data_IF_001162221900
#
_entry.id   IF_001162221900
#
_cell.length_a   1.000
_cell.length_b   1.000
_cell.length_c   1.000
_cell.angle_alpha   90.00
_cell.angle_beta   90.00
_cell.angle_gamma   90.00
#
_symmetry.space_group_name_H-M   'P 1'
#
loop_
_entity.id
_entity.type
_entity.pdbx_description
1 polymer ?
#
# COMPACT_ATOMS: atom_id res chain seq x y z
N UNK A 1 -7.35 -5.04 29.59
CA UNK A 1 -7.20 -4.35 30.67
C UNK A 1 -7.91 -4.57 32.10
N UNK A 2 -6.38 -4.33 33.15
CA UNK A 2 -6.69 -4.80 34.15
C UNK A 2 -7.65 -3.95 35.07
N UNK A 3 -8.88 -4.39 35.66
CA UNK A 3 -9.87 -3.51 36.31
C UNK A 3 -9.33 -2.33 37.61
N UNK A 4 -8.01 -2.84 38.08
CA UNK A 4 -7.41 -1.74 39.06
C UNK A 4 -7.25 -0.29 38.68
N UNK A 5 -6.77 -0.04 36.89
CA UNK A 5 -6.37 1.27 36.37
C UNK A 5 -7.06 1.51 35.88
N UNK A 6 -7.06 2.62 36.60
CA UNK A 6 -7.59 4.03 35.98
C UNK A 6 -7.04 4.53 34.12
N UNK A 7 -8.26 4.23 33.39
CA UNK A 7 -7.88 4.12 31.82
C UNK A 7 -8.18 5.14 31.13
N UNK A 8 -7.82 6.58 30.73
CA UNK A 8 -8.84 7.48 29.98
C UNK A 8 -8.74 6.81 28.37
N UNK A 9 -9.93 6.73 28.38
CA UNK A 9 -9.91 6.35 26.73
C UNK A 9 -10.40 7.87 25.92
N UNK A 10 -9.59 7.90 24.67
CA UNK A 10 -9.78 8.71 23.96
C UNK A 10 -9.93 8.33 22.46
N UNK A 11 -10.84 8.97 21.42
CA UNK A 11 -11.10 8.90 19.79
C UNK A 11 -11.08 9.81 19.51
N UNK A 12 -10.86 9.70 17.89
CA UNK A 12 -11.95 10.51 17.35
C UNK A 12 -12.29 9.71 15.86
N UNK A 13 -12.91 10.36 15.52
CA UNK A 13 -14.05 9.51 14.11
C UNK A 13 -14.20 10.42 13.53
N UNK A 14 -14.76 10.49 11.87
CA UNK A 14 -15.21 11.20 11.08
C UNK A 14 -16.62 10.60 10.55
N UNK A 15 -16.69 9.27 10.65
CA UNK A 15 -18.12 8.91 10.10
C UNK A 15 -19.47 9.53 10.97
N UNK A 16 -20.16 10.62 11.01
CA UNK A 16 -21.36 10.79 12.15
C UNK A 16 -22.33 10.10 12.41
N UNK A 17 -22.42 9.08 12.11
CA UNK A 17 -23.69 7.89 12.64
C UNK A 17 -22.67 7.06 13.71
N UNK A 18 -21.18 6.75 12.86
CA UNK A 18 -20.37 5.95 13.74
C UNK A 18 -19.50 6.56 15.51
N UNK A 19 -19.32 7.92 14.97
CA UNK A 19 -19.17 8.88 16.04
C UNK A 19 -20.45 8.56 17.06
N UNK A 20 -21.97 8.96 17.15
CA UNK A 20 -23.02 9.03 17.72
C UNK A 20 -23.09 7.53 18.42
N UNK A 21 -23.02 6.22 17.49
CA UNK A 21 -22.82 5.30 18.28
C UNK A 21 -21.47 4.84 19.51
N UNK A 22 -20.42 5.42 19.09
CA UNK A 22 -19.21 5.50 19.88
C UNK A 22 -19.60 6.31 21.51
N UNK A 23 -20.08 7.47 20.96
CA UNK A 23 -20.72 8.49 22.49
C UNK A 23 -21.51 7.39 22.99
N UNK A 24 -22.75 6.98 22.40
CA UNK A 24 -23.51 6.23 22.94
C UNK A 24 -23.02 5.17 23.88
N UNK A 25 -22.19 4.32 23.23
CA UNK A 25 -21.72 2.73 23.70
C UNK A 25 -20.82 3.60 24.96
N UNK A 26 -19.90 4.64 25.01
CA UNK A 26 -19.12 4.97 25.96
C UNK A 26 -20.23 5.55 26.99
N UNK A 27 -20.80 6.28 27.11
CA UNK A 27 -22.24 6.64 27.83
C UNK A 27 -22.75 5.58 28.33
N UNK A 28 -23.10 4.37 28.16
CA UNK A 28 -23.77 2.95 28.36
C UNK A 28 -22.58 2.46 29.33
N UNK A 29 -21.59 2.68 28.99
CA UNK A 29 -20.41 1.94 30.29
C UNK A 29 -19.86 2.42 30.77
N UNK A 30 -20.47 4.06 31.52
CA UNK A 30 -20.28 4.82 32.26
C UNK A 30 -18.65 5.86 31.96
N UNK A 31 -18.44 5.47 30.77
CA UNK A 31 -17.59 6.00 30.46
C UNK A 31 -17.39 7.80 30.01
N UNK A 32 -16.32 8.44 29.69
CA UNK A 32 -16.15 9.72 29.61
C UNK A 32 -16.58 9.87 28.26
N UNK A 33 -17.77 10.03 27.66
CA UNK A 33 -17.78 10.61 26.19
C UNK A 33 -17.29 11.69 25.70
N UNK A 34 -16.91 12.47 26.49
CA UNK A 34 -16.53 14.18 26.06
C UNK A 34 -15.24 13.83 25.49
N UNK A 35 -14.23 13.06 25.80
CA UNK A 35 -12.94 12.27 24.92
C UNK A 35 -13.15 11.87 23.80
N UNK A 36 -14.25 11.82 23.07
CA UNK A 36 -15.17 10.86 21.56
C UNK A 36 -15.38 12.11 21.11
N UNK A 37 -13.99 12.48 19.98
CA UNK A 37 -14.42 14.04 19.18
C UNK A 37 -14.78 13.47 17.79
N UNK A 38 -15.58 14.21 16.83
CA UNK A 38 -15.86 14.14 15.51
C UNK A 38 -17.44 14.93 15.63
N UNK A 39 -18.03 15.00 14.38
CA UNK A 39 -17.48 14.34 13.14
C UNK A 39 -15.94 15.29 12.16
N UNK A 40 -14.72 14.68 12.00
CA UNK A 40 -14.48 15.13 11.72
C UNK A 40 -12.89 14.71 11.54
N UNK A 41 -12.24 14.78 10.43
CA UNK A 41 -10.86 14.01 9.91
C UNK A 41 -9.65 13.93 10.83
N UNK A 42 -8.98 12.88 11.38
CA UNK A 42 -7.56 12.97 11.80
C UNK A 42 -6.68 13.42 11.25
N UNK A 43 -6.81 13.38 10.11
CA UNK A 43 -5.96 13.82 8.72
C UNK A 43 -5.61 15.55 8.63
N UNK A 44 -7.07 16.32 8.59
CA UNK A 44 -7.18 17.90 8.60
C UNK A 44 -7.19 18.39 9.69
N UNK A 45 -7.60 17.68 10.84
CA UNK A 45 -8.69 18.18 11.66
C UNK A 45 -8.16 17.80 13.22
N UNK A 46 -6.95 17.48 13.32
CA UNK A 46 -6.67 16.55 14.73
C UNK A 46 -7.49 17.25 15.82
N UNK A 47 -7.90 16.84 16.86
CA UNK A 47 -8.69 17.61 18.09
C UNK A 47 -7.74 16.97 19.17
N UNK A 48 -6.74 16.78 19.13
CA UNK A 48 -6.00 16.28 20.07
C UNK A 48 -4.60 16.59 19.98
N UNK A 49 -4.10 18.30 19.61
CA UNK A 49 -2.74 18.77 18.78
C UNK A 49 -1.90 17.90 19.87
N UNK A 50 -2.00 18.42 20.87
CA UNK A 50 -1.04 18.56 22.18
C UNK A 50 -0.91 17.51 23.44
N UNK A 51 -2.09 16.31 22.51
CA UNK A 51 -2.43 15.16 23.38
C UNK A 51 -1.27 14.26 23.18
N UNK A 52 -0.52 13.75 24.02
CA UNK A 52 0.14 12.13 23.64
C UNK A 52 -0.43 11.11 24.85
N UNK A 53 0.13 9.87 23.66
CA UNK A 53 -1.04 8.80 24.44
C UNK A 53 0.00 7.92 24.74
N UNK A 54 0.42 6.95 25.77
CA UNK A 54 0.96 5.45 26.51
C UNK A 54 0.32 4.57 25.46
N UNK A 55 -0.86 4.42 24.94
CA UNK A 55 -0.96 3.21 23.93
C UNK A 55 -2.07 3.95 22.80
N UNK A 56 -1.79 3.41 21.63
CA UNK A 56 -2.84 3.58 20.46
C UNK A 56 -3.29 2.55 19.81
N UNK A 57 -4.21 2.38 19.30
CA UNK A 57 -4.72 1.33 18.70
C UNK A 57 -5.60 1.72 17.29
N UNK A 58 -5.42 1.35 16.28
CA UNK A 58 -6.51 1.62 15.36
C UNK A 58 -6.53 0.34 14.55
N UNK A 59 -7.79 0.68 13.77
CA UNK A 59 -8.01 -0.11 12.28
C UNK A 59 -8.21 0.85 11.18
N UNK A 60 -7.46 1.51 10.63
CA UNK A 60 -7.76 2.73 9.49
C UNK A 60 -8.61 1.99 8.31
N UNK A 61 -9.02 2.77 7.35
CA UNK A 61 -9.82 2.57 6.44
C UNK A 61 -8.65 1.59 5.16
N UNK A 62 -8.56 0.44 4.80
CA UNK A 62 -7.82 0.39 3.76
C UNK A 62 -8.23 0.68 2.36
N UNK A 63 -6.89 1.38 1.51
CA UNK A 63 -7.22 1.87 0.18
C UNK A 63 -8.55 3.37 0.36
N UNK A 64 -8.57 3.93 1.00
CA UNK A 64 -9.04 4.75 0.99
C UNK A 64 -8.26 5.92 0.62
N UNK A 65 -8.82 7.06 -0.49
CA UNK A 65 -8.68 8.03 -0.88
C UNK A 65 -8.48 9.42 0.15
N UNK A 66 -7.41 10.51 0.28
CA UNK A 66 -7.41 11.27 1.25
C UNK A 66 -7.20 12.20 0.64
N UNK A 67 -8.02 12.62 -0.88
CA UNK A 67 -7.96 14.02 -1.50
C UNK A 67 -8.84 14.64 -0.43
N UNK A 68 -9.50 14.91 -0.04
CA UNK A 68 -10.05 15.66 0.95
C UNK A 68 -9.62 16.18 1.98
N UNK A 69 -8.68 15.95 2.32
CA UNK A 69 -7.89 15.99 3.55
C UNK A 69 -6.25 16.92 2.64
N UNK A 70 -6.00 17.09 1.05
CA UNK A 70 -4.89 16.81 0.63
C UNK A 70 -4.59 18.03 0.86
N UNK A 71 -5.12 19.31 0.82
CA UNK A 71 -4.34 20.49 0.68
C UNK A 71 -3.67 20.93 2.51
N UNK A 72 -4.50 20.37 3.02
CA UNK A 72 -4.11 20.41 4.87
C UNK A 72 -2.97 19.51 4.80
N UNK A 73 -3.00 18.86 4.70
CA UNK A 73 -1.56 17.25 5.32
C UNK A 73 -0.70 17.75 4.34
N UNK A 74 -0.67 18.68 2.66
CA UNK A 74 0.35 18.75 2.21
C UNK A 74 1.05 19.90 2.84
N UNK A 75 0.41 20.78 3.22
CA UNK A 75 1.16 22.14 3.78
C UNK A 75 1.13 21.89 5.09
N UNK A 76 0.92 20.44 5.92
CA UNK A 76 1.50 20.46 7.20
C UNK A 76 3.04 19.38 7.00
N UNK A 77 3.16 18.92 6.02
CA UNK A 77 4.03 17.69 5.34
C UNK A 77 5.29 18.93 4.90
N UNK A 78 4.98 20.10 4.43
CA UNK A 78 5.90 21.05 4.23
C UNK A 78 6.54 21.47 5.56
N UNK A 79 6.14 21.51 6.78
CA UNK A 79 6.50 22.26 8.15
C UNK A 79 7.82 20.51 8.51
N UNK A 80 8.16 19.70 8.00
CA UNK A 80 8.71 18.54 8.41
C UNK A 80 8.25 18.56 9.73
N UNK A 81 9.23 17.39 10.00
CA UNK A 81 8.64 16.70 11.44
C UNK A 81 8.81 17.13 12.51
N UNK A 82 9.66 18.41 12.56
CA UNK A 82 9.57 19.38 14.24
C UNK A 82 8.18 19.91 14.49
N UNK A 83 7.68 20.52 13.43
CA UNK A 83 6.29 20.86 13.06
C UNK A 83 5.03 20.43 12.77
N UNK A 84 4.73 19.45 12.25
CA UNK A 84 4.05 18.86 11.26
C UNK A 84 4.06 17.32 11.77
N UNK A 85 2.70 16.54 11.20
CA UNK A 85 2.77 15.19 11.77
C UNK A 85 3.28 14.43 10.33
N UNK A 86 3.34 15.16 8.84
CA UNK A 86 3.52 14.22 8.02
C UNK A 86 4.90 14.37 6.78
N UNK A 87 5.93 14.73 7.63
CA UNK A 87 7.46 15.31 7.32
C UNK A 87 8.00 14.04 6.27
N UNK A 88 7.41 13.19 6.57
CA UNK A 88 8.39 12.13 6.38
C UNK A 88 8.43 11.53 5.10
N UNK A 89 7.30 12.14 4.64
CA UNK A 89 6.32 11.83 3.13
C UNK A 89 5.43 11.80 3.03
N UNK A 90 4.65 11.92 1.56
CA UNK A 90 3.41 11.57 1.42
C UNK A 90 2.81 10.26 0.83
N UNK A 91 2.00 9.91 1.15
CA UNK A 91 1.62 8.49 -0.01
C UNK A 91 1.07 8.99 -0.91
N UNK A 92 0.93 8.21 -2.12
CA UNK A 92 -0.24 8.52 -2.98
C UNK A 92 -1.69 8.60 -2.91
N UNK A 93 -2.60 9.48 -3.07
CA UNK A 93 -3.47 9.71 -3.23
C UNK A 93 -4.74 8.48 -2.54
N UNK A 94 -4.83 7.72 -3.54
CA UNK A 94 -5.82 6.57 -3.23
C UNK A 94 -5.09 5.56 -2.05
N UNK A 95 -4.10 6.04 -1.32
CA UNK A 95 -4.19 5.18 0.25
C UNK A 95 -3.66 6.15 1.30
N UNK A 96 -4.47 6.42 1.98
CA UNK A 96 -4.02 6.81 3.04
C UNK A 96 -3.35 6.74 4.18
N UNK A 97 -3.17 4.84 4.46
CA UNK A 97 -2.92 4.34 5.69
C UNK A 97 -1.86 4.93 5.99
N UNK A 98 -0.52 4.96 5.54
CA UNK A 98 0.89 5.20 5.81
C UNK A 98 0.57 7.06 6.75
N UNK A 99 -0.63 7.66 6.45
CA UNK A 99 -0.59 8.92 6.88
C UNK A 99 -1.21 8.93 8.42
N UNK A 100 -2.27 7.74 8.49
CA UNK A 100 -2.49 7.25 9.99
C UNK A 100 -1.20 6.47 10.68
N UNK A 101 -0.61 6.06 10.17
CA UNK A 101 1.09 5.41 11.06
C UNK A 101 1.72 6.86 11.59
N UNK A 102 1.87 7.51 10.09
CA UNK A 102 2.73 9.21 10.67
C UNK A 102 2.02 9.65 12.13
N UNK A 103 0.91 9.98 11.96
CA UNK A 103 -0.07 10.62 12.76
C UNK A 103 -0.01 9.98 14.24
N UNK A 104 0.26 8.75 14.06
CA UNK A 104 -0.29 7.84 14.93
C UNK A 104 1.37 7.91 15.78
N UNK A 105 2.61 8.27 15.07
CA UNK A 105 3.65 8.07 15.50
C UNK A 105 3.63 9.82 16.25
N UNK A 106 3.39 10.59 15.82
CA UNK A 106 3.52 11.71 16.49
C UNK A 106 2.71 12.03 17.74
N UNK A 107 1.73 11.20 18.13
CA UNK A 107 1.19 10.94 19.35
C UNK A 107 1.74 10.15 20.19
N UNK A 108 2.92 9.43 20.27
CA UNK A 108 3.30 8.67 20.90
C UNK A 108 4.21 10.10 21.94
N UNK A 109 4.32 9.51 23.26
CA UNK A 109 5.04 10.65 24.20
C UNK A 109 6.47 10.77 23.84
N UNK A 110 7.16 11.75 24.10
CA UNK A 110 8.54 11.96 23.56
C UNK A 110 9.36 11.86 24.65
N UNK A 111 9.40 11.20 25.61
CA UNK A 111 10.51 10.83 26.67
C UNK A 111 10.10 10.25 27.50
N UNK A 112 8.80 9.24 27.34
CA UNK A 112 7.84 8.24 28.26
C UNK A 112 7.77 6.94 26.62
N UNK A 113 7.50 5.56 27.45
CA UNK A 113 7.26 5.06 26.60
C UNK A 113 6.06 5.09 26.00
N UNK A 114 5.77 4.59 24.81
CA UNK A 114 4.38 4.47 24.04
C UNK A 114 4.55 3.36 23.52
N UNK A 115 3.11 2.50 22.82
CA UNK A 115 3.20 1.47 21.98
C UNK A 115 2.11 1.75 21.41
N UNK A 116 2.20 1.42 19.78
CA UNK A 116 1.11 1.60 18.79
C UNK A 116 0.99 0.30 18.20
N UNK A 117 -0.19 -0.13 18.44
CA UNK A 117 -1.05 -1.34 17.91
C UNK A 117 -2.03 -1.00 16.40
N UNK A 118 -1.53 -0.90 15.11
CA UNK A 118 -1.95 -0.57 14.02
C UNK A 118 -2.53 -2.03 13.24
N UNK A 119 -3.69 -1.75 12.67
CA UNK A 119 -3.79 -3.07 11.30
C UNK A 119 -3.52 -2.68 9.89
N UNK A 120 -3.23 -3.04 9.30
CA UNK A 120 -2.96 -2.16 7.40
C UNK A 120 -3.12 -3.55 6.44
N UNK A 121 -4.01 -3.73 5.12
CA UNK A 121 -3.61 -3.85 4.24
C UNK A 121 -1.71 -4.21 3.99
N UNK A 122 -1.62 -5.19 3.15
CA UNK A 122 -0.22 -5.38 2.19
C UNK A 122 0.13 -4.07 2.00
N UNK A 123 -0.44 -2.72 1.09
CA UNK A 123 -0.10 -1.51 0.56
C UNK A 123 0.91 -1.14 1.07
N UNK A 124 1.17 -0.60 2.72
CA UNK A 124 2.27 0.59 3.11
C UNK A 124 3.66 -0.48 3.31
N UNK A 125 3.40 -1.79 3.46
CA UNK A 125 4.61 -2.22 3.20
C UNK A 125 5.29 -2.59 2.08
N UNK A 126 4.46 -2.66 0.67
CA UNK A 126 5.28 -3.39 -0.64
C UNK A 126 5.37 -2.20 -1.53
N UNK A 127 4.40 -0.83 -1.78
CA UNK A 127 3.95 -0.07 -2.49
C UNK A 127 4.71 1.01 -2.49
N UNK A 128 5.33 1.75 -3.61
CA UNK A 128 6.41 2.73 -3.45
C UNK A 128 7.67 2.28 -3.36
N UNK A 129 8.73 2.80 -4.82
CA UNK A 129 9.40 2.65 -5.43
C UNK A 129 10.60 3.41 -4.37
N UNK A 130 12.11 3.23 -4.25
CA UNK A 130 12.86 4.02 -3.87
C UNK A 130 12.99 5.28 -3.98
N UNK A 131 12.75 6.25 -3.32
CA UNK A 131 12.12 8.11 -3.34
C UNK A 131 10.88 8.48 -3.61
N UNK A 132 10.15 7.27 -3.35
CA UNK A 132 8.72 7.90 -3.90
C UNK A 132 8.35 8.17 -1.64
N UNK A 133 7.33 8.35 -1.79
CA UNK A 133 6.58 9.09 -0.49
C UNK A 133 6.16 7.81 0.49
N UNK A 134 5.65 6.79 0.30
CA UNK A 134 5.48 5.42 0.91
C UNK A 134 6.63 5.02 1.11
N UNK A 135 7.78 4.91 0.17
CA UNK A 135 8.83 4.22 0.53
C UNK A 135 9.89 5.42 1.49
N UNK A 136 9.59 6.73 1.93
CA UNK A 136 10.43 7.53 2.32
C UNK A 136 9.61 7.21 3.84
N UNK A 137 8.64 7.08 4.12
CA UNK A 137 7.90 6.87 5.19
C UNK A 137 8.13 5.77 6.23
N UNK A 138 8.76 4.80 4.99
CA UNK A 138 8.77 3.19 5.39
C UNK A 138 10.44 3.43 6.34
N UNK A 139 11.26 4.22 5.28
CA UNK A 139 12.63 4.41 5.48
C UNK A 139 12.52 4.97 7.21
N UNK A 140 12.37 6.21 6.97
CA UNK A 140 11.75 7.09 8.58
C UNK A 140 11.45 6.13 9.66
N UNK A 141 10.28 5.46 9.51
CA UNK A 141 9.95 4.66 10.58
C UNK A 141 11.24 3.94 11.28
N UNK A 142 11.61 3.06 9.90
CA UNK A 142 13.02 2.07 10.29
C UNK A 142 14.28 2.79 11.58
N UNK A 143 14.74 4.03 10.41
CA UNK A 143 15.89 4.94 10.92
C UNK A 143 15.86 5.48 11.96
N UNK A 144 14.33 5.46 12.38
CA UNK A 144 13.61 5.95 14.03
C UNK A 144 13.70 4.94 14.86
N UNK A 145 13.42 3.60 14.76
CA UNK A 145 13.57 2.54 15.27
C UNK A 145 12.34 2.21 15.35
N UNK A 146 11.25 2.96 15.09
CA UNK A 146 9.97 2.86 16.06
C UNK A 146 9.24 1.66 15.43
N UNK A 147 9.50 0.62 14.59
CA UNK A 147 8.72 -0.64 13.80
C UNK A 147 9.62 -1.85 14.60
N UNK A 148 8.79 -2.00 15.73
CA UNK A 148 9.02 -3.56 16.47
C UNK A 148 9.02 -4.80 16.31
N UNK A 149 7.83 -4.71 15.10
CA UNK A 149 7.13 -5.82 15.02
C UNK A 149 6.09 -5.63 13.92
N UNK A 150 6.13 -6.65 12.82
CA UNK A 150 5.28 -6.75 11.82
C UNK A 150 4.59 -7.91 12.11
N UNK A 151 2.80 -8.42 12.19
CA UNK A 151 2.64 -9.70 12.52
C UNK A 151 1.28 -10.10 11.20
N UNK A 152 1.92 -10.67 9.99
CA UNK A 152 0.54 -11.40 9.10
C UNK A 152 -0.14 -12.07 9.63
N UNK A 153 -1.94 -11.46 9.49
CA UNK A 153 -2.81 -12.43 10.18
C UNK A 153 -3.14 -13.31 8.99
N UNK A 154 -4.28 -14.05 9.24
CA UNK A 154 -5.06 -15.34 8.40
C UNK A 154 -5.74 -14.35 7.45
N UNK A 155 -6.34 -14.03 5.89
CA UNK A 155 -7.09 -13.89 5.55
C UNK A 155 -8.45 -14.03 6.09
N UNK A 156 -9.66 -13.20 5.70
CA UNK A 156 -10.93 -13.27 5.82
C UNK A 156 -11.31 -13.20 6.88
N UNK A 157 -10.51 -12.55 7.89
CA UNK A 157 -11.28 -11.88 9.66
C UNK A 157 -11.40 -11.02 9.50
N UNK A 158 -12.06 -10.13 8.71
CA UNK A 158 -12.93 -8.85 8.93
C UNK A 158 -14.33 -9.30 7.71
N UNK A 159 -15.40 -8.75 8.02
CA UNK A 159 -16.38 -8.15 7.36
C UNK A 159 -16.93 -8.32 6.00
N UNK A 160 -16.10 -7.09 6.01
CA UNK A 160 -15.74 -6.48 4.46
C UNK A 160 -15.04 -6.42 3.55
N UNK A 161 -13.57 -7.38 4.09
CA UNK A 161 -12.43 -7.41 3.13
C UNK A 161 -11.97 -9.00 3.38
N UNK A 162 -11.70 -9.74 2.25
CA UNK A 162 -11.28 -11.09 2.58
C UNK A 162 -9.45 -11.00 2.33
N UNK A 163 -8.87 -10.02 2.32
CA UNK A 163 -7.54 -9.87 2.11
C UNK A 163 -6.88 -10.36 3.49
N UNK A 164 -5.14 -10.52 3.30
CA UNK A 164 -4.16 -10.83 4.41
C UNK A 164 -4.24 -9.34 5.13
N UNK A 165 -4.10 -9.22 6.30
CA UNK A 165 -4.03 -8.08 7.03
C UNK A 165 -2.71 -7.84 7.87
N UNK A 166 -2.14 -6.82 8.49
CA UNK A 166 -0.43 -7.12 8.90
C UNK A 166 -1.26 -5.84 10.07
N UNK A 167 -0.75 -6.44 11.65
CA UNK A 167 -0.56 -5.66 12.44
C UNK A 167 1.03 -4.94 12.49
N UNK A 168 1.16 -4.12 12.59
CA UNK A 168 2.14 -2.92 13.14
C UNK A 168 2.48 -2.61 14.52
N UNK A 169 3.58 -3.36 15.23
CA UNK A 169 3.73 -3.30 16.43
C UNK A 169 4.64 -1.77 16.06
N UNK A 170 4.62 -0.69 16.72
CA UNK A 170 5.39 0.60 17.26
C UNK A 170 5.76 0.61 18.00
N UNK A 171 6.75 1.31 18.58
CA UNK A 171 7.09 1.74 19.56
C UNK A 171 8.40 2.84 19.93
N UNK A 172 8.40 4.04 21.02
CA UNK A 172 9.53 4.93 20.55
C UNK A 172 10.26 4.53 22.11
N UNK A 173 10.47 3.29 22.43
CA UNK A 173 11.15 2.56 23.30
C UNK A 173 10.79 1.39 23.16
N UNK A 174 12.38 0.48 22.66
CA UNK A 174 12.26 -0.54 22.29
C UNK A 174 12.85 -1.42 23.63
N UNK A 175 12.58 -2.67 24.18
CA UNK A 175 13.32 -3.49 24.48
C UNK A 175 15.17 -3.29 24.19
N UNK A 176 16.35 -3.36 24.98
CA UNK A 176 17.23 -3.86 24.96
C UNK A 176 17.59 -4.67 23.84
N UNK A 177 17.16 -5.89 23.60
CA UNK A 177 17.11 -6.93 22.90
C UNK A 177 16.79 -6.60 21.44
N UNK A 178 15.57 -5.66 21.41
CA UNK A 178 14.87 -5.36 20.43
C UNK A 178 15.38 -4.71 19.66
N UNK A 179 16.42 -2.97 20.41
CA UNK A 179 16.76 -2.16 20.03
C UNK A 179 17.56 -2.13 18.27
N UNK A 180 17.20 -1.86 17.62
CA UNK A 180 17.91 -2.05 15.69
C UNK A 180 17.15 -3.09 14.66
N UNK A 181 16.39 -3.55 15.84
CA UNK A 181 16.11 -5.07 15.18
C UNK A 181 14.19 -4.78 14.82
N UNK A 182 13.66 -5.37 13.81
CA UNK A 182 12.32 -5.88 13.34
C UNK A 182 12.27 -7.47 13.44
N UNK A 183 10.81 -7.68 14.16
CA UNK A 183 10.18 -8.93 14.10
C UNK A 183 9.32 -9.05 13.03
N UNK A 184 9.40 -9.99 12.22
CA UNK A 184 8.28 -10.56 11.27
C UNK A 184 7.72 -11.80 12.14
N UNK A 185 6.31 -11.67 11.90
CA UNK A 185 5.40 -12.82 12.27
C UNK A 185 4.78 -13.42 11.23
N UNK A 186 4.70 -14.54 10.85
CA UNK A 186 3.98 -15.24 10.02
C UNK A 186 2.75 -16.24 11.04
N UNK A 187 1.61 -15.41 11.38
CA UNK A 187 0.74 -16.25 11.54
C UNK A 187 -1.04 -16.18 10.81
N UNK A 188 -0.44 -16.46 9.47
CA UNK A 188 -1.75 -16.80 8.16
C UNK A 188 -1.89 -17.96 8.92
N UNK A 189 -1.60 -19.06 9.33
CA UNK A 189 -1.94 -20.51 9.47
C UNK A 189 -2.88 -20.43 10.85
N UNK A 190 -2.36 -19.57 11.59
CA UNK A 190 -3.15 -19.56 12.75
C UNK A 190 -5.34 -19.28 13.00
N UNK A 191 -5.67 -19.56 12.61
CA UNK A 191 -7.39 -19.73 12.70
C UNK A 191 -8.13 -21.03 12.97
N UNK A 192 -9.12 -20.37 13.22
CA UNK A 192 -10.39 -21.12 12.90
C UNK A 192 -11.38 -21.05 11.95
N UNK A 193 -12.12 -21.80 11.14
CA UNK A 193 -12.93 -21.69 9.80
C UNK A 193 -14.11 -21.39 10.87
N UNK A 194 -15.08 -20.67 10.65
CA UNK A 194 -16.10 -19.87 11.12
C UNK A 194 -17.46 -21.30 10.24
N UNK A 195 -18.44 -21.51 11.02
CA UNK A 195 -19.58 -22.19 10.78
C UNK A 195 -19.95 -21.99 9.60
N UNK A 196 -20.24 -20.62 9.78
CA UNK A 196 -21.02 -19.65 8.59
C UNK A 196 -20.40 -18.37 8.48
N UNK A 197 -20.27 -18.35 7.45
CA UNK A 197 -19.68 -16.97 6.98
C UNK A 197 -20.62 -15.62 7.19
N UNK A 198 -19.79 -14.33 7.97
CA UNK A 198 -20.61 -12.90 7.91
C UNK A 198 -20.15 -12.31 6.80
N UNK A 199 -20.53 -11.85 5.81
CA UNK A 199 -19.86 -11.36 4.57
C UNK A 199 -18.69 -12.24 3.90
N UNK A 200 -17.45 -11.40 3.61
CA UNK A 200 -16.28 -11.62 3.66
C UNK A 200 -15.26 -12.42 4.89
N UNK A 201 -16.06 -12.37 5.89
CA UNK A 201 -15.23 -13.13 7.09
C UNK A 201 -15.43 -14.49 7.33
N UNK A 202 -14.91 -15.45 6.97
CA UNK A 202 -14.84 -16.54 7.49
C UNK A 202 -13.83 -17.44 7.90
N UNK A 203 -13.04 -16.93 8.72
CA UNK A 203 -12.47 -17.36 9.53
C UNK A 203 -12.51 -16.33 11.16
N UNK A 204 -11.91 -17.51 12.44
CA UNK A 204 -11.79 -16.56 13.29
C UNK A 204 -10.43 -16.51 13.88
N UNK A 205 -10.25 -15.70 14.86
CA UNK A 205 -8.77 -16.28 16.13
C UNK A 205 -9.60 -17.15 17.52
N UNK A 206 -9.33 -17.96 17.77
CA UNK A 206 -9.78 -18.51 19.09
C UNK A 206 -8.56 -17.81 19.60
N UNK A 207 -9.24 -18.04 21.40
CA UNK A 207 -8.31 -17.77 21.90
C UNK A 207 -6.88 -18.43 22.67
N UNK A 208 -6.85 -19.66 22.00
CA UNK A 208 -5.32 -20.13 21.86
C UNK A 208 -4.63 -19.80 20.31
N UNK A 209 -5.29 -19.74 19.45
CA UNK A 209 -4.55 -18.67 18.29
C UNK A 209 -4.02 -17.37 18.70
N UNK A 210 -4.61 -16.57 19.12
CA UNK A 210 -4.38 -15.26 19.78
C UNK A 210 -3.16 -15.65 20.90
N UNK A 211 -3.22 -16.33 22.19
CA UNK A 211 -2.42 -16.65 22.48
C UNK A 211 -0.59 -16.84 21.98
N UNK A 212 -0.95 -18.10 21.18
CA UNK A 212 0.12 -18.34 20.32
C UNK A 212 0.67 -17.43 19.65
N UNK A 213 0.06 -16.68 19.14
CA UNK A 213 0.97 -15.15 18.27
C UNK A 213 1.69 -14.18 19.54
N UNK A 214 1.04 -14.26 20.32
CA UNK A 214 1.67 -13.74 21.27
C UNK A 214 3.23 -13.94 22.10
N UNK A 215 2.71 -15.45 21.92
CA UNK A 215 4.08 -16.35 22.66
C UNK A 215 5.45 -15.81 21.41
N UNK A 216 4.91 -16.58 20.17
CA UNK A 216 5.48 -15.90 18.90
C UNK A 216 6.44 -14.41 18.90
N UNK A 217 5.59 -13.37 19.51
CA UNK A 217 5.75 -12.11 19.75
C UNK A 217 6.50 -11.91 20.72
N UNK A 218 6.53 -12.46 21.71
CA UNK A 218 6.99 -12.44 23.08
C UNK A 218 8.60 -13.22 23.25
N UNK A 219 8.76 -14.00 22.55
CA UNK A 219 9.95 -14.92 22.35
C UNK A 219 11.21 -14.09 21.88
N UNK A 220 10.67 -13.57 21.07
CA UNK A 220 11.52 -12.70 20.19
C UNK A 220 12.54 -13.84 19.73
N UNK A 221 12.41 -15.22 19.00
CA UNK A 221 13.05 -15.96 18.69
C UNK A 221 12.78 -16.49 17.31
N UNK A 222 14.02 -16.44 16.39
CA UNK A 222 13.52 -17.14 15.15
C UNK A 222 13.10 -18.88 15.26
N UNK A 223 12.30 -18.91 14.54
CA UNK A 223 11.59 -20.18 14.12
C UNK A 223 10.93 -20.27 12.86
N UNK A 224 10.19 -21.01 12.66
CA UNK A 224 9.27 -21.60 11.53
C UNK A 224 8.06 -20.21 11.13
N UNK A 225 7.86 -19.28 12.31
CA UNK A 225 6.49 -18.20 11.95
C UNK A 225 7.08 -17.12 12.19
N UNK A 226 8.50 -17.08 12.71
CA UNK A 226 9.11 -16.11 13.22
C UNK A 226 10.69 -15.77 12.52
N UNK A 227 10.68 -14.42 11.96
CA UNK A 227 12.04 -13.92 11.47
C UNK A 227 12.71 -13.20 11.93
N UNK A 228 13.75 -12.65 12.60
CA UNK A 228 14.10 -11.14 12.71
C UNK A 228 15.19 -10.70 12.20
N UNK A 229 15.14 -9.64 11.69
CA UNK A 229 16.30 -8.55 10.86
C UNK A 229 16.43 -7.55 11.56
N UNK A 230 17.80 -6.88 11.34
CA UNK A 230 18.41 -5.37 11.29
C UNK A 230 17.68 -4.86 10.38
N UNK A 231 17.84 -3.48 11.19
CA UNK A 231 16.84 -2.24 10.31
C UNK A 231 17.67 -1.97 9.22
N UNK A 232 19.10 -2.55 9.09
CA UNK A 232 19.90 -1.96 8.01
C UNK A 232 19.36 -2.94 6.61
N UNK A 233 19.11 -4.16 6.89
CA UNK A 233 18.61 -5.39 5.98
C UNK A 233 17.33 -4.88 4.93
N UNK A 234 16.63 -3.81 5.73
CA UNK A 234 15.53 -3.40 5.04
C UNK A 234 16.23 -2.17 3.94
N UNK A 235 17.22 -1.78 4.25
CA UNK A 235 18.09 -0.87 2.93
C UNK A 235 18.44 -1.38 1.95
N UNK A 236 18.07 -0.68 1.06
CA UNK A 236 18.40 -1.17 -0.79
C UNK A 236 18.61 0.47 -1.40
N UNK A 237 19.89 -0.11 -2.12
CA UNK A 237 19.87 0.83 -3.56
C UNK A 237 19.53 0.44 -4.46
N UNK A 238 18.82 1.26 -5.34
CA UNK A 238 18.02 1.14 -6.68
C UNK A 238 19.02 1.65 -7.88
N UNK A 239 19.75 0.67 -8.52
CA UNK A 239 20.45 1.35 -9.59
C UNK A 239 19.72 1.11 -10.95
N UNK A 240 19.45 2.22 -11.85
CA UNK A 240 18.89 2.38 -13.09
C UNK A 240 20.45 1.95 -13.83
N UNK A 241 20.22 0.68 -14.81
CA UNK A 241 21.36 0.57 -15.69
C UNK A 241 20.50 0.75 -17.16
N UNK A 242 21.09 1.84 -17.84
CA UNK A 242 20.89 2.20 -19.23
C UNK A 242 21.65 1.67 -20.18
N UNK A 243 20.95 0.89 -21.00
CA UNK A 243 21.69 0.68 -22.44
C UNK A 243 21.53 1.40 -23.71
N UNK A 244 22.54 1.99 -24.64
CA UNK A 244 22.16 3.04 -25.85
C UNK A 244 20.92 1.76 -26.33
N UNK A 245 20.18 2.24 -26.69
CA UNK A 245 19.11 1.38 -28.13
C UNK A 245 20.00 1.50 -29.01
N UNK A 246 20.27 0.01 -29.44
CA UNK A 246 20.73 0.25 -30.83
C UNK A 246 19.87 -0.68 -31.65
N UNK A 247 19.23 -0.07 -32.27
CA UNK A 247 18.38 -0.37 -33.29
C UNK A 247 18.60 -1.23 -34.67
N UNK A 248 17.77 -2.23 -34.38
CA UNK A 248 18.18 -2.90 -35.90
C UNK A 248 17.33 -2.99 -36.93
N UNK A 249 17.18 -2.79 -38.17
CA UNK A 249 16.45 -2.75 -39.03
C UNK A 249 16.57 -3.73 -40.16
N UNK A 250 15.68 -4.68 -40.09
CA UNK A 250 16.23 -6.14 -41.50
C UNK A 250 14.75 -6.54 -42.36
N UNK A 251 15.01 -6.26 -43.00
CA UNK A 251 14.14 -6.72 -44.07
C UNK A 251 14.32 -8.05 -43.74
N UNK A 252 13.28 -8.96 -43.38
CA UNK A 252 13.57 -10.79 -43.89
C UNK A 252 11.94 -11.22 -44.24
N UNK A 253 11.88 -12.57 -44.55
CA UNK A 253 10.66 -12.87 -44.91
C UNK A 253 9.90 -13.23 -43.78
N UNK A 254 10.23 -13.55 -42.77
CA UNK A 254 9.37 -13.64 -41.28
C UNK A 254 8.38 -12.20 -40.91
N UNK A 255 9.16 -11.30 -41.01
CA UNK A 255 9.30 -9.96 -40.91
C UNK A 255 8.13 -9.40 -42.12
N UNK A 256 8.10 -9.89 -43.22
CA UNK A 256 7.34 -9.75 -44.19
C UNK A 256 5.98 -10.08 -43.69
N UNK A 257 5.84 -11.11 -43.88
CA UNK A 257 4.68 -11.76 -42.98
C UNK A 257 3.91 -11.52 -41.97
N UNK A 258 4.84 -11.37 -41.15
CA UNK A 258 4.16 -10.65 -39.67
C UNK A 258 3.95 -9.08 -40.18
N UNK A 259 3.68 -8.21 -41.22
CA UNK A 259 3.04 -6.89 -41.49
C UNK A 259 1.97 -7.43 -41.38
N UNK A 260 1.27 -8.41 -42.27
CA UNK A 260 0.26 -8.09 -42.24
C UNK A 260 -0.70 -8.51 -40.72
N UNK A 261 0.31 -8.97 -39.55
CA UNK A 261 -0.43 -8.63 -38.29
C UNK A 261 -0.58 -7.39 -37.77
N UNK A 262 -0.29 -6.35 -38.43
CA UNK A 262 0.28 -5.21 -37.96
C UNK A 262 -1.59 -4.64 -38.12
N UNK A 263 -1.98 -4.14 -37.54
CA UNK A 263 -3.25 -3.66 -37.49
C UNK A 263 -3.76 -2.46 -38.49
N UNK A 264 -2.45 -1.53 -38.63
CA UNK A 264 -2.28 -0.41 -39.41
C UNK A 264 -2.40 -0.62 -41.14
N UNK A 265 -1.19 -1.76 -40.85
CA UNK A 265 -1.24 -2.49 -42.57
C UNK A 265 -2.30 -3.59 -43.13
N UNK A 266 -2.83 -3.68 -41.97
CA UNK A 266 -4.42 -5.23 -42.36
C UNK A 266 -5.35 -4.25 -43.02
N UNK A 267 -5.55 -3.21 -42.19
CA UNK A 267 -6.40 -2.01 -42.49
C UNK A 267 -6.84 -1.72 -44.06
N UNK A 268 -5.47 -1.61 -44.61
CA UNK A 268 -5.08 -1.16 -45.88
C UNK A 268 -6.22 -1.93 -46.77
N UNK A 269 -6.52 -3.12 -46.48
CA UNK A 269 -7.30 -3.82 -47.35
C UNK A 269 -8.76 -3.82 -46.71
N UNK A 270 -8.74 -3.36 -46.25
CA UNK A 270 -10.17 -3.47 -45.30
C UNK A 270 -11.41 -1.65 -45.77
N UNK A 271 -12.39 -2.20 -46.10
CA UNK A 271 -13.45 -1.02 -46.86
C UNK A 271 -14.62 -0.94 -45.54
N UNK A 272 -14.71 0.10 -45.31
CA UNK A 272 -16.05 0.63 -44.51
C UNK A 272 -17.19 1.37 -45.02
N UNK A 273 -17.35 0.99 -46.67
CA UNK A 273 -18.15 1.38 -47.46
C UNK A 273 -18.96 0.25 -47.63
N UNK A 274 -20.78 0.66 -47.89
CA UNK A 274 -21.57 -0.17 -47.66
C UNK A 274 -22.02 -0.35 -48.64
N UNK A 275 -22.10 0.18 -50.22
CA UNK A 275 -21.82 -0.46 -51.32
C UNK A 275 -21.45 -1.64 -51.73
N UNK A 276 -21.30 -2.81 -52.36
CA UNK A 276 -20.49 -3.63 -52.47
C UNK A 276 -19.71 -3.64 -53.67
N UNK A 277 -19.83 -2.86 -54.94
CA UNK A 277 -19.12 -2.35 -55.84
C UNK A 277 -17.84 -1.83 -55.34
N UNK A 278 -18.47 -0.45 -54.12
CA UNK A 278 -17.12 0.31 -54.76
C UNK A 278 -16.49 -0.17 -53.03
N UNK A 279 -16.59 -1.14 -52.25
CA UNK A 279 -16.25 -1.51 -51.32
C UNK A 279 -15.03 -2.85 -51.53
N UNK A 280 -15.45 -3.33 -52.84
CA UNK A 280 -14.84 -4.46 -53.57
C UNK A 280 -13.37 -3.34 -54.19
N UNK A 281 -13.66 -2.79 -54.97
CA UNK A 281 -12.57 -1.56 -55.63
C UNK A 281 -11.60 -0.77 -54.44
N UNK A 282 -12.46 -0.60 -53.20
CA UNK A 282 -11.71 -0.10 -52.52
C UNK A 282 -10.55 -1.02 -51.64
N UNK A 283 -11.00 -2.44 -51.38
CA UNK A 283 -10.49 -3.72 -50.82
C UNK A 283 -9.19 -3.72 -51.71
N UNK A 284 -9.55 -4.41 -53.04
CA UNK A 284 -8.63 -4.34 -54.28
C UNK A 284 -7.81 -3.47 -54.33
N UNK A 285 -7.85 -1.83 -54.39
CA UNK A 285 -6.52 -0.81 -54.37
C UNK A 285 -5.91 -0.79 -52.94
N UNK A 286 -6.89 -1.21 -51.65
CA UNK A 286 -5.66 -1.35 -51.02
C UNK A 286 -4.76 -2.87 -50.49
N UNK A 287 -5.39 -4.21 -51.39
CA UNK A 287 -4.07 -5.19 -51.40
C UNK A 287 -3.14 -4.75 -52.09
N UNK A 288 -3.46 -3.87 -53.60
CA UNK A 288 -2.53 -3.42 -54.56
C UNK A 288 -1.52 -2.70 -53.76
N UNK A 289 -1.80 -1.63 -52.69
CA UNK A 289 -1.13 -0.82 -51.90
C UNK A 289 -0.01 -1.98 -50.90
N UNK A 290 -0.48 -2.90 -50.56
CA UNK A 290 0.04 -3.76 -49.53
C UNK A 290 1.67 -4.42 -50.03
N UNK A 291 0.63 -4.76 -51.53
CA UNK A 291 2.19 -5.40 -52.42
C UNK A 291 2.89 -4.82 -52.53
N UNK A 292 2.75 -3.18 -52.83
CA UNK A 292 3.71 -2.39 -53.32
C UNK A 292 4.76 -1.92 -52.25
N UNK A 293 4.34 -1.88 -51.30
CA UNK A 293 4.88 -1.42 -50.03
C UNK A 293 5.84 -3.11 -49.70
N UNK A 294 5.58 -3.90 -49.47
CA UNK A 294 6.74 -5.21 -49.81
C UNK A 294 7.41 -5.22 -50.59
N UNK A 295 6.93 -5.03 -52.04
CA UNK A 295 7.94 -5.14 -52.96
C UNK A 295 9.11 -3.85 -52.73
N UNK A 296 8.96 -2.62 -52.41
CA UNK A 296 9.67 -2.33 -51.81
C UNK A 296 10.15 -2.29 -50.70
N UNK A 297 9.82 -2.92 -49.85
CA UNK A 297 10.59 -3.17 -48.33
C UNK A 297 11.72 -4.78 -49.07
N UNK A 298 11.26 -5.20 -50.01
CA UNK A 298 12.00 -6.38 -50.67
C UNK A 298 12.95 -5.72 -51.37
N UNK A 299 13.25 -4.63 -52.41
CA UNK A 299 14.38 -4.20 -52.42
C UNK A 299 15.18 -3.71 -51.62
N UNK A 300 15.40 -3.76 -50.49
CA UNK A 300 16.19 -3.41 -49.71
C UNK A 300 17.16 -4.32 -49.18
N UNK A 301 16.29 -5.23 -49.58
CA UNK A 301 16.96 -6.70 -48.84
C UNK A 301 17.35 -7.21 -47.77
N UNK A 302 18.21 -8.20 -46.83
CA UNK A 302 18.29 -8.80 -46.07
C UNK A 302 19.20 -8.09 -45.33
N UNK A 303 19.76 -7.09 -45.53
CA UNK A 303 20.51 -6.16 -44.76
C UNK A 303 20.34 -5.79 -43.82
N UNK A 304 21.18 -5.72 -42.72
CA UNK A 304 20.68 -5.19 -41.36
C UNK A 304 21.65 -3.97 -40.88
N UNK A 305 20.82 -2.89 -40.94
CA UNK A 305 21.04 -1.57 -40.43
C UNK A 305 21.30 -1.59 -39.29
N UNK A 306 22.05 -1.10 -38.62
CA UNK A 306 22.39 -0.33 -37.25
C UNK A 306 21.88 0.95 -36.93
N UNK A 307 21.62 1.46 -36.36
CA UNK A 307 21.45 2.87 -35.57
C UNK A 307 21.20 2.97 -34.17
N UNK A 308 22.66 3.84 -33.56
CA UNK A 308 22.73 4.25 -32.36
C UNK A 308 21.52 5.55 -32.20
N UNK A 309 20.96 4.83 -31.14
CA UNK A 309 19.84 6.50 -30.92
C UNK A 309 20.38 7.14 -29.29
N UNK A 310 21.26 8.30 -29.05
CA UNK A 310 21.09 8.62 -28.01
C UNK A 310 20.59 9.04 -27.83
#
# INVERSE_FOLDING_TARGET
>A
INKSTDVGLFGQELNPEIYAICKADMLMKGENSENIKGPLSTLSKDQFPTMHFDFIISNPPYGTKWEQDQDVVTKEAEKGFEDGRFGAGLPRINDGQLLFLQHMVSKMKPKEKSRIAVITNGSPLFTGDAGAGESDIRKWMIENDFVEAIIALPNQLFYNTGITTYVWVLTNNKPTDRVGKIQLVNAIDFFKKMRRSLGYKRNYLCPEDIIEILKQYDKFKENEHCKIFDNEEFGYTKLLVERPLQLNYQVSEEKLENLYAIGSFSKLAESKKENPEEKLEEEEAGKKKQEEIINSLKKIGDKQYKKWKY
#
